data_IF_704179960473
#
_entry.id   IF_704179960473
#
_cell.length_a   1.000
_cell.length_b   1.000
_cell.length_c   1.000
_cell.angle_alpha   90.00
_cell.angle_beta   90.00
_cell.angle_gamma   90.00
#
_symmetry.space_group_name_H-M   'P 1'
#
loop_
_entity.id
_entity.type
_entity.pdbx_description
1 polymer ?
#
# COMPACT_ATOMS: atom_id res chain seq x y z
N UNK A 1 -16.76 8.12 18.99
CA UNK A 1 -15.96 8.83 18.41
C UNK A 1 -14.69 9.02 18.65
N UNK A 2 -13.25 8.50 18.72
CA UNK A 2 -12.05 8.85 19.24
C UNK A 2 -11.44 10.02 18.25
N UNK A 3 -11.30 11.67 19.18
CA UNK A 3 -10.51 12.29 18.71
C UNK A 3 -8.95 12.05 18.91
N UNK A 4 -8.07 11.72 17.58
CA UNK A 4 -6.85 11.68 17.11
C UNK A 4 -5.75 12.71 17.55
N UNK A 5 -5.37 12.59 18.47
CA UNK A 5 -4.32 12.95 19.17
C UNK A 5 -3.36 13.89 17.97
N UNK A 6 -3.51 15.10 17.91
CA UNK A 6 -2.39 15.26 16.93
C UNK A 6 -0.82 15.59 16.98
N UNK A 7 0.02 14.28 17.17
CA UNK A 7 1.45 13.88 17.40
C UNK A 7 2.00 13.21 16.44
N UNK A 8 1.61 13.05 15.30
CA UNK A 8 2.15 11.70 14.23
C UNK A 8 2.39 12.68 12.89
N UNK A 9 3.57 12.89 12.48
CA UNK A 9 3.38 12.82 11.09
C UNK A 9 3.56 13.66 10.14
N UNK A 10 4.31 14.46 9.25
CA UNK A 10 4.28 14.55 8.71
C UNK A 10 4.02 13.63 7.36
N UNK A 11 2.44 14.38 6.48
CA UNK A 11 2.19 13.16 5.37
C UNK A 11 3.40 12.50 4.39
N UNK A 12 2.88 11.33 4.50
CA UNK A 12 4.17 10.20 3.26
C UNK A 12 3.68 10.71 2.04
N UNK A 13 4.79 11.08 1.19
CA UNK A 13 4.58 11.22 -0.41
C UNK A 13 4.21 9.60 -0.90
N UNK A 14 3.26 9.81 -1.88
CA UNK A 14 3.47 8.76 -2.90
C UNK A 14 4.75 9.05 -3.34
N UNK A 15 5.52 7.21 -3.20
CA UNK A 15 6.60 7.12 -3.71
C UNK A 15 6.43 6.67 -5.13
N UNK A 16 5.67 6.14 -5.94
CA UNK A 16 5.34 5.51 -7.34
C UNK A 16 3.96 6.47 -8.11
N UNK A 17 4.34 5.96 -9.28
CA UNK A 17 3.13 6.82 -9.85
C UNK A 17 1.38 6.21 -9.64
N UNK A 18 1.51 5.14 -9.07
CA UNK A 18 -0.09 4.70 -8.70
C UNK A 18 -0.96 5.45 -7.79
N UNK A 19 -0.28 6.07 -6.85
CA UNK A 19 -1.15 6.57 -5.97
C UNK A 19 -0.82 8.35 -5.87
N UNK A 20 -0.12 8.80 -7.38
CA UNK A 20 0.97 10.22 -7.27
C UNK A 20 -0.27 10.68 -8.12
N UNK A 21 -1.55 10.35 -8.89
CA UNK A 21 -2.41 10.92 -9.45
C UNK A 21 -2.89 11.84 -8.71
N UNK A 22 -2.84 13.21 -9.08
CA UNK A 22 -3.31 14.64 -8.82
C UNK A 22 -2.10 15.04 -7.87
N UNK A 23 -1.82 14.74 -7.46
CA UNK A 23 -0.63 15.00 -5.71
C UNK A 23 0.29 16.11 -6.36
N UNK A 24 0.66 15.91 -7.77
CA UNK A 24 1.69 17.10 -8.56
C UNK A 24 0.60 18.20 -8.66
N UNK A 25 -0.44 17.92 -8.73
CA UNK A 25 -1.40 19.39 -8.70
C UNK A 25 -2.20 19.50 -7.48
N UNK A 26 -1.76 19.21 -6.78
CA UNK A 26 -2.29 19.34 -5.00
C UNK A 26 -3.69 18.91 -4.94
N UNK A 27 -4.41 17.67 -5.92
CA UNK A 27 -5.21 17.15 -6.02
C UNK A 27 -5.61 15.84 -4.76
N UNK A 28 -6.60 15.57 -3.83
CA UNK A 28 -6.82 14.58 -3.00
C UNK A 28 -7.21 13.51 -4.45
N UNK A 29 -6.40 12.18 -4.26
CA UNK A 29 -6.43 10.82 -4.75
C UNK A 29 -7.65 10.49 -4.17
N UNK A 30 -8.69 10.01 -4.31
CA UNK A 30 -9.82 9.63 -3.65
C UNK A 30 -9.81 7.52 -4.06
N UNK A 31 -9.42 7.20 -3.21
CA UNK A 31 -9.15 5.85 -3.60
C UNK A 31 -10.40 4.78 -3.05
N UNK A 32 -10.97 4.53 -4.25
CA UNK A 32 -12.54 3.96 -4.52
C UNK A 32 -12.20 2.39 -2.78
N UNK A 33 -12.65 3.29 -1.69
CA UNK A 33 -12.86 1.46 -0.37
C UNK A 33 -13.24 0.68 -1.31
N UNK A 34 -12.48 -0.19 -1.76
CA UNK A 34 -12.52 -1.90 -1.86
C UNK A 34 -12.28 -2.45 -0.71
N UNK A 35 -13.04 -3.31 0.16
CA UNK A 35 -12.51 -4.22 0.92
C UNK A 35 -11.47 -5.00 0.87
N UNK A 36 -10.21 -4.66 1.48
CA UNK A 36 -8.75 -5.03 1.22
C UNK A 36 -8.87 -6.39 1.81
N UNK A 37 -8.43 -7.39 0.95
CA UNK A 37 -8.92 -8.60 1.89
C UNK A 37 -7.98 -9.19 2.68
N UNK A 38 -8.39 -9.78 3.39
CA UNK A 38 -7.23 -10.67 4.29
C UNK A 38 -6.10 -11.04 3.97
N UNK A 39 -6.00 -11.42 3.22
CA UNK A 39 -4.43 -11.68 2.13
C UNK A 39 -3.20 -10.37 1.60
N UNK A 40 -4.08 -9.63 1.67
CA UNK A 40 -3.01 -8.28 1.25
C UNK A 40 -3.55 -8.54 -0.17
N UNK A 41 -2.67 -7.59 -0.85
CA UNK A 41 -2.49 -7.33 -2.26
C UNK A 41 -1.21 -7.01 -2.64
N UNK A 42 -1.03 -7.57 -3.32
CA UNK A 42 0.68 -7.26 -4.02
C UNK A 42 0.96 -7.01 -5.17
N UNK A 43 1.81 -5.74 -5.62
CA UNK A 43 1.69 -5.01 -6.38
C UNK A 43 3.16 -5.25 -6.81
N UNK A 44 3.80 -5.54 -8.29
CA UNK A 44 5.27 -5.67 -8.53
C UNK A 44 4.81 -4.99 -9.36
N UNK A 45 5.82 -4.46 -9.84
CA UNK A 45 6.61 -3.29 -10.81
C UNK A 45 7.75 -3.16 -11.86
N UNK A 46 7.71 -3.62 -12.87
CA UNK A 46 9.04 -3.71 -13.34
C UNK A 46 9.34 -2.53 -14.81
N UNK A 47 10.65 -2.09 -15.01
CA UNK A 47 10.36 -1.59 -16.49
C UNK A 47 11.11 -2.11 -17.11
N UNK A 48 10.82 -2.81 -18.36
CA UNK A 48 11.37 -3.81 -19.41
C UNK A 48 11.58 -3.14 -20.52
N UNK A 49 12.96 -3.47 -21.28
CA UNK A 49 13.28 -2.76 -21.93
C UNK A 49 14.15 -4.13 -23.19
N UNK A 50 13.50 -3.64 -24.35
CA UNK A 50 13.69 -4.52 -25.74
C UNK A 50 14.52 -3.42 -26.55
N UNK A 51 15.52 -4.11 -27.50
CA UNK A 51 15.74 -3.67 -28.56
C UNK A 51 15.15 -3.85 -29.87
N UNK A 52 14.83 -3.30 -30.95
CA UNK A 52 14.11 -3.99 -32.18
C UNK A 52 15.27 -4.08 -33.62
N UNK A 53 15.13 -4.71 -34.52
CA UNK A 53 16.26 -4.81 -35.30
C UNK A 53 16.54 -4.13 -36.33
N UNK A 54 16.38 -2.51 -36.06
CA UNK A 54 16.62 -1.52 -36.48
C UNK A 54 17.56 -0.70 -34.96
N UNK A 55 17.79 -1.39 -34.23
CA UNK A 55 18.41 -0.97 -33.21
C UNK A 55 18.09 -0.20 -31.87
N UNK A 56 16.58 0.34 -32.40
CA UNK A 56 15.79 1.61 -31.86
C UNK A 56 15.73 0.70 -29.81
N UNK A 57 15.78 1.20 -28.96
CA UNK A 57 15.64 0.74 -28.09
C UNK A 57 14.34 1.41 -27.41
N UNK A 58 13.29 0.47 -27.27
CA UNK A 58 11.81 0.73 -26.47
C UNK A 58 12.04 0.09 -24.91
N UNK A 59 11.61 1.05 -23.99
CA UNK A 59 11.43 0.67 -22.48
C UNK A 59 9.81 0.85 -21.72
N UNK A 60 9.44 0.03 -21.34
CA UNK A 60 7.99 0.06 -20.80
C UNK A 60 8.20 -0.17 -19.33
N UNK A 61 7.14 0.44 -19.02
CA UNK A 61 6.34 -0.09 -17.32
C UNK A 61 5.53 -1.13 -17.15
N UNK A 62 5.97 -2.55 -16.56
CA UNK A 62 4.52 -3.04 -16.00
C UNK A 62 4.77 -2.97 -15.00
N UNK A 63 3.14 -3.27 -14.88
CA UNK A 63 2.52 -3.28 -12.97
C UNK A 63 1.74 -4.45 -13.17
N UNK A 64 2.29 -5.80 -12.32
CA UNK A 64 1.06 -6.76 -11.77
C UNK A 64 0.72 -6.76 -10.63
N UNK A 65 -0.75 -7.01 -10.54
CA UNK A 65 -1.61 -7.15 -8.80
C UNK A 65 -1.62 -8.62 -8.98
N UNK A 66 -1.35 -8.94 -7.36
CA UNK A 66 -1.24 -10.53 -7.02
C UNK A 66 -1.93 -10.61 -5.69
N UNK A 67 -2.86 -11.69 -5.67
CA UNK A 67 -3.72 -11.40 -3.89
C UNK A 67 -2.00 -11.76 -2.70
N UNK A 68 -1.82 -11.26 -1.51
CA UNK A 68 -0.75 -11.21 -1.23
C UNK A 68 -0.83 -12.57 -0.30
N UNK A 69 -0.17 -13.25 0.26
CA UNK A 69 0.38 -14.54 1.14
C UNK A 69 -0.83 -15.80 2.11
N UNK A 70 -1.81 -14.24 1.72
CA UNK A 70 -2.40 -14.96 2.75
C UNK A 70 -2.44 -14.17 4.53
N UNK A 71 -3.60 -14.18 4.94
CA UNK A 71 -3.17 -13.73 6.78
C UNK A 71 -2.62 -14.53 7.27
N UNK A 72 -1.83 -14.76 8.37
CA UNK A 72 -1.00 -15.30 8.95
C UNK A 72 -1.46 -14.98 10.07
N UNK A 73 -1.62 -15.35 11.59
CA UNK A 73 -1.83 -15.01 12.73
C UNK A 73 -0.74 -14.41 13.14
N UNK A 74 -0.64 -12.80 13.64
CA UNK A 74 0.34 -12.08 13.87
C UNK A 74 0.74 -12.21 15.27
N UNK A 75 0.53 -13.58 15.90
CA UNK A 75 0.58 -13.20 17.88
C UNK A 75 -0.07 -12.08 18.44
N UNK A 76 -0.32 -11.09 17.76
CA UNK A 76 -0.81 -10.09 18.57
C UNK A 76 -1.96 -9.83 18.69
N UNK A 77 -2.29 -9.94 20.60
CA UNK A 77 -3.22 -9.43 21.14
C UNK A 77 -3.28 -8.54 21.49
N UNK A 78 -4.61 -7.80 21.37
CA UNK A 78 -4.82 -6.27 21.43
C UNK A 78 -6.23 -6.50 22.30
N UNK A 79 -6.55 -5.96 22.91
CA UNK A 79 -8.14 -5.55 24.10
C UNK A 79 -8.05 -6.80 24.30
N UNK A 80 -7.35 -7.79 25.03
CA UNK A 80 -7.24 -8.52 26.37
C UNK A 80 -7.77 -7.78 27.51
N UNK A 81 -8.91 -8.54 28.30
CA UNK A 81 -8.85 -8.27 29.72
C UNK A 81 -8.13 -9.48 30.01
N UNK A 82 -7.43 -8.84 31.53
CA UNK A 82 -6.38 -9.99 32.12
C UNK A 82 -7.29 -9.84 33.33
N UNK A 83 -7.32 -11.01 34.10
CA UNK A 83 -7.53 -10.49 35.92
C UNK A 83 -6.84 -9.83 36.54
N UNK A 84 -7.88 -9.65 37.42
CA UNK A 84 -6.75 -8.48 38.49
C UNK A 84 -7.05 -9.13 40.17
N UNK A 85 -5.62 -9.52 40.09
CA UNK A 85 -5.71 -10.26 41.57
C UNK A 85 -6.11 -9.61 42.36
N UNK A 86 -7.39 -10.31 43.23
CA UNK A 86 -7.74 -9.58 44.63
C UNK A 86 -6.77 -9.64 45.76
N UNK A 87 -5.91 -8.77 46.60
CA UNK A 87 -5.41 -8.32 47.54
C UNK A 87 -6.14 -7.87 48.30
#
# INVERSE_FOLDING_TARGET
MPRCSATWASPVPPRTALLREGFDAGRAYFINEEKVPLTGTRLTAAYNRTRTRNGQVIVWLTVRRDTGRGGRSSGLAFDLLTDTPIT
#
